data_IF_735699398969
#
_entry.id   IF_735699398969
#
_cell.length_a   1.000
_cell.length_b   1.000
_cell.length_c   1.000
_cell.angle_alpha   90.00
_cell.angle_beta   90.00
_cell.angle_gamma   90.00
#
_symmetry.space_group_name_H-M   'P 1'
#
loop_
_entity.id
_entity.type
_entity.pdbx_description
1 polymer ?
#
# COMPACT_ATOMS: atom_id res chain seq x y z
N UNK A 1 -45.65 -20.97 -0.90
CA UNK A 1 -44.36 -21.22 0.02
C UNK A 1 -43.71 -21.41 -0.90
N UNK A 2 -42.00 -20.96 -1.38
CA UNK A 2 -40.78 -20.99 -1.66
C UNK A 2 -40.38 -19.82 -2.05
N UNK A 3 -40.39 -18.64 -2.03
CA UNK A 3 -39.28 -17.90 -2.63
C UNK A 3 -38.06 -17.90 -2.98
N UNK A 4 -37.63 -18.38 -4.13
CA UNK A 4 -36.07 -18.81 -4.83
C UNK A 4 -35.19 -17.28 -4.37
N UNK A 5 -34.71 -17.00 -3.12
CA UNK A 5 -33.75 -15.71 -3.26
C UNK A 5 -32.63 -16.31 -4.19
N UNK A 6 -32.26 -16.01 -5.51
CA UNK A 6 -31.39 -15.56 -6.35
C UNK A 6 -30.39 -14.96 -5.76
N UNK A 7 -29.22 -16.21 -5.12
CA UNK A 7 -27.94 -15.06 -4.70
C UNK A 7 -27.39 -14.89 -6.08
N UNK A 8 -27.07 -13.45 -6.03
CA UNK A 8 -26.84 -12.08 -6.88
C UNK A 8 -25.20 -12.62 -6.57
N UNK A 9 -24.40 -13.38 -7.12
CA UNK A 9 -23.04 -13.53 -7.06
C UNK A 9 -22.56 -12.43 -7.73
N UNK A 10 -21.90 -11.51 -7.08
CA UNK A 10 -21.66 -9.77 -6.92
C UNK A 10 -20.23 -10.42 -7.52
N UNK A 11 -19.68 -11.08 -9.04
CA UNK A 11 -18.66 -11.07 -9.58
C UNK A 11 -17.26 -10.00 -9.01
N UNK A 12 -17.10 -10.33 -8.19
CA UNK A 12 -15.80 -9.26 -7.66
C UNK A 12 -14.35 -9.53 -8.45
N UNK A 13 -14.36 -9.40 -9.90
CA UNK A 13 -12.99 -9.65 -10.54
C UNK A 13 -11.57 -8.49 -9.68
N UNK A 14 -10.83 -8.73 -9.12
CA UNK A 14 -9.27 -8.12 -8.89
C UNK A 14 -9.01 -7.84 -10.27
N UNK A 15 -8.41 -6.67 -10.32
CA UNK A 15 -8.07 -5.76 -11.64
C UNK A 15 -7.48 -6.82 -12.49
N UNK A 16 -6.73 -7.85 -11.82
CA UNK A 16 -5.63 -8.69 -12.63
C UNK A 16 -6.11 -9.97 -13.25
N UNK A 17 -7.53 -10.15 -13.25
CA UNK A 17 -7.60 -11.53 -14.29
C UNK A 17 -8.05 -11.10 -15.79
N UNK A 18 -7.57 -9.82 -16.14
CA UNK A 18 -8.01 -9.21 -17.20
C UNK A 18 -7.02 -9.21 -18.49
N UNK A 19 -6.04 -10.23 -18.64
CA UNK A 19 -4.57 -10.58 -19.61
C UNK A 19 -5.72 -11.80 -20.34
N UNK A 20 -6.80 -12.01 -20.66
CA UNK A 20 -7.23 -12.89 -21.71
C UNK A 20 -8.64 -12.53 -22.06
N UNK A 21 -9.19 -10.98 -21.61
CA UNK A 21 -10.98 -10.78 -22.99
C UNK A 21 -10.54 -9.19 -22.83
N UNK A 22 -10.71 -8.75 -23.98
CA UNK A 22 -10.73 -7.93 -24.77
C UNK A 22 -12.02 -6.95 -24.32
N UNK A 23 -11.82 -5.47 -23.80
CA UNK A 23 -12.51 -4.07 -23.75
C UNK A 23 -13.92 -4.63 -22.23
N UNK A 24 -13.40 -4.59 -21.23
CA UNK A 24 -14.34 -4.47 -20.15
C UNK A 24 -13.85 -3.46 -19.06
N UNK A 25 -14.58 -2.31 -18.72
CA UNK A 25 -14.02 -1.41 -17.33
C UNK A 25 -14.83 -2.43 -16.63
N UNK A 26 -14.19 -3.49 -15.31
CA UNK A 26 -15.51 -3.79 -14.38
C UNK A 26 -15.02 -3.15 -12.76
N UNK A 27 -16.34 -2.08 -12.78
CA UNK A 27 -16.88 -1.70 -11.61
C UNK A 27 -17.22 -2.91 -10.73
N UNK A 28 -17.60 -2.46 -9.26
CA UNK A 28 -18.48 -3.30 -8.28
C UNK A 28 -20.10 -2.96 -8.97
N UNK A 29 -20.83 -4.32 -9.06
CA UNK A 29 -22.38 -3.87 -9.62
C UNK A 29 -23.20 -3.92 -8.49
N UNK A 30 -24.14 -3.24 -7.81
CA UNK A 30 -25.18 -3.78 -7.30
C UNK A 30 -26.62 -3.50 -8.20
N UNK A 31 -26.95 -4.69 -8.65
CA UNK A 31 -28.49 -5.08 -9.53
C UNK A 31 -28.91 -4.53 -10.72
N UNK A 32 -29.19 -5.92 -11.30
CA UNK A 32 -29.79 -5.56 -12.72
C UNK A 32 -31.06 -4.91 -12.68
N UNK A 33 -31.66 -4.16 -12.60
CA UNK A 33 -33.32 -4.10 -13.19
C UNK A 33 -33.21 -2.15 -14.46
N UNK A 34 -33.63 -2.68 -15.70
CA UNK A 34 -34.07 -1.63 -16.33
C UNK A 34 -32.97 -0.92 -17.27
N UNK A 35 -31.86 -1.16 -17.90
CA UNK A 35 -31.22 -0.09 -18.66
C UNK A 35 -30.43 1.16 -18.06
N UNK A 36 -30.23 1.18 -16.91
CA UNK A 36 -29.71 1.77 -16.52
C UNK A 36 -27.70 1.58 -16.37
N UNK A 37 -27.31 2.58 -16.39
CA UNK A 37 -25.60 2.27 -16.51
C UNK A 37 -25.08 1.80 -15.16
N UNK A 38 -24.38 0.55 -14.89
CA UNK A 38 -23.85 0.31 -13.44
C UNK A 38 -23.51 1.03 -12.28
N UNK A 39 -23.90 1.09 -11.25
CA UNK A 39 -24.21 1.54 -9.89
C UNK A 39 -22.95 1.31 -9.22
N UNK A 40 -21.45 2.03 -8.71
CA UNK A 40 -20.75 1.77 -7.96
C UNK A 40 -21.10 1.28 -6.33
N UNK A 41 -20.92 -0.09 -5.84
CA UNK A 41 -21.39 -0.28 -4.51
C UNK A 41 -20.80 0.61 -3.51
N UNK A 42 -21.12 1.98 -3.25
CA UNK A 42 -19.93 3.43 -2.35
C UNK A 42 -21.02 3.07 -0.90
N UNK A 43 -20.15 3.29 -0.18
CA UNK A 43 -20.40 3.25 1.73
C UNK A 43 -19.84 4.58 2.09
N UNK A 44 -20.42 5.10 3.34
CA UNK A 44 -19.60 6.34 3.92
C UNK A 44 -19.51 6.31 5.10
N UNK A 45 -19.49 7.00 5.95
CA UNK A 45 -19.20 7.49 7.70
C UNK A 45 -20.32 6.77 8.22
N UNK A 46 -20.53 5.97 9.61
CA UNK A 46 -21.24 5.31 10.40
C UNK A 46 -21.89 4.04 9.67
N UNK A 47 -21.58 3.29 8.26
CA UNK A 47 -22.15 2.63 7.73
C UNK A 47 -21.17 1.17 8.35
N UNK A 48 -22.15 -0.22 7.63
CA UNK A 48 -21.47 -1.23 7.43
C UNK A 48 -21.78 -2.04 6.12
N UNK A 49 -21.16 -2.89 5.63
CA UNK A 49 -21.05 -3.47 4.67
C UNK A 49 -20.66 -5.06 4.94
N UNK A 50 -21.64 -6.05 3.86
CA UNK A 50 -21.05 -7.50 3.66
C UNK A 50 -20.73 -7.94 2.27
N UNK A 51 -20.63 -6.37 1.50
CA UNK A 51 -20.76 -6.62 0.19
C UNK A 51 -19.02 -6.57 -0.31
N UNK A 52 -18.78 -7.64 -0.72
CA UNK A 52 -17.46 -7.40 -1.76
C UNK A 52 -17.38 -6.30 -2.32
N UNK A 53 -16.34 -5.68 -2.78
CA UNK A 53 -16.06 -4.68 -3.50
C UNK A 53 -16.59 -3.17 -3.59
N UNK A 54 -16.69 -3.07 -2.34
CA UNK A 54 -17.64 -1.68 -1.49
C UNK A 54 -16.36 -0.98 -1.84
N UNK A 55 -16.72 0.59 -2.39
CA UNK A 55 -16.05 1.63 -2.45
C UNK A 55 -16.30 2.37 -0.87
N UNK A 56 -15.17 2.33 -0.10
CA UNK A 56 -15.17 3.71 0.83
C UNK A 56 -15.31 4.93 1.09
N UNK A 57 -16.10 6.03 0.46
CA UNK A 57 -15.97 7.39 -0.03
C UNK A 57 -16.10 8.12 0.70
N UNK A 58 -15.27 9.06 0.87
CA UNK A 58 -15.32 10.79 1.22
C UNK A 58 -16.82 11.15 1.60
N UNK A 59 -17.84 11.42 2.27
CA UNK A 59 -19.04 12.71 2.41
C UNK A 59 -19.20 13.20 1.16
N UNK A 60 -19.89 13.34 0.16
CA UNK A 60 -19.67 14.35 -1.02
C UNK A 60 -18.58 13.56 -2.05
N UNK A 61 -18.28 12.31 -1.89
CA UNK A 61 -17.44 12.35 -3.13
C UNK A 61 -18.53 12.42 -4.29
N UNK A 62 -17.65 12.68 -5.53
CA UNK A 62 -16.34 13.09 -5.92
C UNK A 62 -15.35 14.33 -5.75
N UNK A 63 -16.36 14.91 -4.57
CA UNK A 63 -15.59 16.33 -4.42
C UNK A 63 -15.32 16.48 -2.77
N UNK A 64 -14.72 17.46 -2.65
CA UNK A 64 -13.37 17.78 -1.35
C UNK A 64 -14.24 18.00 -0.17
N UNK A 65 -14.06 17.04 0.73
CA UNK A 65 -14.30 17.09 2.21
C UNK A 65 -13.70 17.92 2.62
N UNK A 66 -14.48 18.68 3.52
CA UNK A 66 -13.57 19.64 3.95
C UNK A 66 -13.60 19.67 5.72
N UNK A 67 -14.70 19.23 6.35
CA UNK A 67 -14.85 18.90 7.32
C UNK A 67 -13.77 18.15 8.74
N UNK A 68 -13.95 18.41 10.04
CA UNK A 68 -13.43 17.56 10.53
C UNK A 68 -14.45 16.40 10.91
N UNK A 69 -13.75 15.10 10.93
CA UNK A 69 -14.76 13.77 11.08
C UNK A 69 -13.94 12.52 11.75
N UNK A 70 -14.83 12.05 12.58
CA UNK A 70 -14.10 10.49 12.69
C UNK A 70 -15.06 9.47 11.92
N UNK A 71 -15.02 9.22 10.54
CA UNK A 71 -15.32 8.52 9.38
C UNK A 71 -15.00 7.18 9.57
N UNK A 72 -16.08 6.25 10.05
CA UNK A 72 -15.68 5.08 9.85
C UNK A 72 -16.68 4.17 9.24
N UNK A 73 -15.93 3.26 8.58
CA UNK A 73 -16.77 2.28 7.82
C UNK A 73 -16.71 0.90 8.25
N UNK A 74 -17.25 0.19 8.55
CA UNK A 74 -17.75 -1.46 9.49
C UNK A 74 -17.40 -2.74 8.66
N UNK A 75 -16.30 -3.22 8.30
CA UNK A 75 -16.60 -4.36 7.22
C UNK A 75 -17.03 -5.75 7.83
N UNK A 76 -18.06 -6.14 7.87
CA UNK A 76 -18.74 -7.52 8.02
C UNK A 76 -18.35 -8.53 7.37
N UNK A 77 -17.35 -9.65 7.43
CA UNK A 77 -16.83 -10.79 6.72
C UNK A 77 -17.93 -11.65 6.93
N UNK A 78 -18.34 -12.34 5.94
CA UNK A 78 -19.37 -13.44 5.50
C UNK A 78 -19.00 -14.80 6.17
N UNK A 79 -20.10 -15.55 7.12
CA UNK A 79 -19.31 -16.69 8.03
C UNK A 79 -19.49 -17.99 6.92
N UNK A 80 -20.17 -17.56 5.34
CA UNK A 80 -20.42 -18.78 4.42
C UNK A 80 -18.79 -19.10 3.80
N UNK A 81 -18.22 -17.60 3.92
CA UNK A 81 -16.63 -17.69 2.59
C UNK A 81 -15.87 -17.43 3.79
N UNK A 82 -14.72 -18.70 3.69
CA UNK A 82 -13.60 -18.77 4.92
C UNK A 82 -12.93 -17.97 4.02
N UNK A 83 -13.09 -16.22 4.62
CA UNK A 83 -11.68 -14.65 4.03
C UNK A 83 -10.74 -14.77 5.08
N UNK A 84 -9.83 -14.76 4.39
CA UNK A 84 -8.69 -14.73 5.43
C UNK A 84 -8.04 -13.45 4.83
N UNK A 85 -7.72 -12.72 3.85
CA UNK A 85 -7.48 -11.22 3.70
C UNK A 85 -8.53 -10.36 3.22
N UNK A 86 -8.42 -9.07 3.23
CA UNK A 86 -9.31 -7.89 2.85
C UNK A 86 -8.05 -7.32 2.34
N UNK A 87 -8.34 -6.47 0.61
CA UNK A 87 -7.12 -6.12 -0.38
C UNK A 87 -8.35 -4.76 0.15
N UNK A 88 -6.99 -3.68 0.46
CA UNK A 88 -7.56 -2.36 -0.04
C UNK A 88 -6.76 -1.46 -1.01
N UNK A 89 -7.50 -1.49 -1.79
CA UNK A 89 -6.97 -0.56 -2.82
C UNK A 89 -7.41 0.99 -3.06
N UNK A 90 -6.13 2.03 -3.11
CA UNK A 90 -6.36 3.62 -2.76
C UNK A 90 -7.03 4.03 -4.07
N UNK A 91 -8.00 3.95 -4.73
CA UNK A 91 -8.05 4.52 -5.55
C UNK A 91 -7.98 6.03 -5.92
N UNK A 92 -8.30 6.88 -4.72
CA UNK A 92 -8.45 8.13 -4.49
C UNK A 92 -7.89 8.21 -2.93
N UNK A 93 -7.03 8.74 -2.90
CA UNK A 93 -6.65 8.95 -1.13
C UNK A 93 -5.78 10.38 -1.16
N UNK A 94 -6.37 11.63 -1.03
CA UNK A 94 -5.69 12.83 -0.10
C UNK A 94 -6.42 13.09 1.11
N UNK A 95 -4.87 13.11 1.91
CA UNK A 95 -5.77 14.04 3.35
C UNK A 95 -4.76 15.32 3.55
N UNK A 96 -4.88 15.31 4.62
CA UNK A 96 -3.79 16.64 5.59
C UNK A 96 -2.06 15.50 5.13
N UNK A 97 -1.09 16.27 4.76
CA UNK A 97 0.05 15.77 4.59
C UNK A 97 0.22 15.63 6.00
N UNK A 98 1.44 14.63 6.50
CA UNK A 98 2.50 14.09 7.91
C UNK A 98 3.06 15.68 7.88
N UNK A 99 3.30 15.65 9.29
CA UNK A 99 3.60 16.78 9.96
C UNK A 99 5.63 16.08 9.99
N UNK A 100 6.08 16.24 9.41
CA UNK A 100 7.71 15.18 10.27
C UNK A 100 7.22 14.21 9.72
N UNK A 101 6.66 13.77 8.87
CA UNK A 101 6.72 12.12 8.87
C UNK A 101 5.81 11.67 9.89
N UNK A 102 4.99 12.22 10.57
CA UNK A 102 3.80 12.09 11.66
C UNK A 102 2.39 12.33 10.98
N UNK A 103 1.41 11.47 11.18
CA UNK A 103 0.02 11.82 11.31
C UNK A 103 -0.77 12.60 12.46
N UNK A 104 -0.36 13.49 12.30
CA UNK A 104 -0.39 14.02 13.44
C UNK A 104 -2.33 14.70 13.20
N UNK A 105 -2.99 15.50 12.35
CA UNK A 105 -4.18 15.99 12.09
C UNK A 105 -5.23 14.76 11.09
N UNK A 106 -4.96 14.26 10.20
CA UNK A 106 -5.42 13.81 9.36
C UNK A 106 -5.12 12.39 9.79
N UNK A 107 -5.74 11.31 9.56
CA UNK A 107 -4.96 9.79 9.69
C UNK A 107 -6.05 8.95 9.15
N UNK A 108 -5.57 7.85 8.42
CA UNK A 108 -6.54 6.28 8.38
C UNK A 108 -5.95 4.97 9.33
N UNK A 109 -6.97 4.70 9.61
CA UNK A 109 -6.12 3.78 10.64
C UNK A 109 -7.37 1.97 10.22
N UNK A 110 -6.67 1.13 10.68
CA UNK A 110 -7.33 -0.02 10.19
C UNK A 110 -7.27 -0.38 11.48
N UNK A 111 -8.64 -0.89 12.24
CA UNK A 111 -8.65 -1.97 13.51
C UNK A 111 -9.44 -3.32 13.37
N UNK A 112 -9.10 -4.30 13.82
CA UNK A 112 -9.76 -5.71 14.10
C UNK A 112 -9.29 -6.50 12.48
N UNK A 113 -7.69 -6.10 12.27
CA UNK A 113 -7.12 -6.97 11.49
C UNK A 113 -6.40 -7.84 12.70
N UNK A 114 -5.70 -9.19 12.60
CA UNK A 114 -4.71 -10.12 12.86
C UNK A 114 -3.46 -9.49 13.84
N UNK A 115 -3.49 -9.20 15.00
CA UNK A 115 -2.56 -8.60 15.82
C UNK A 115 -1.22 -8.66 15.60
N UNK A 116 -0.53 -9.85 15.31
CA UNK A 116 0.64 -10.15 14.44
C UNK A 116 0.86 -9.68 13.05
N UNK A 117 -0.28 -8.97 13.05
CA UNK A 117 0.34 -8.29 11.17
C UNK A 117 -0.12 -6.56 11.63
N UNK A 118 0.58 -5.93 11.83
CA UNK A 118 -0.34 -4.76 12.33
C UNK A 118 0.09 -3.78 11.35
N UNK A 119 -0.89 -2.96 10.82
CA UNK A 119 -1.07 -2.20 9.70
C UNK A 119 -0.80 -0.88 10.23
N UNK A 120 -0.24 0.35 9.57
CA UNK A 120 0.41 1.20 9.85
C UNK A 120 -0.55 2.45 9.92
N UNK A 121 -0.85 3.49 10.24
CA UNK A 121 -1.30 4.24 10.18
C UNK A 121 -0.56 5.10 9.21
N UNK A 122 -1.79 5.71 7.93
CA UNK A 122 -1.67 7.02 6.54
C UNK A 122 -2.25 7.46 6.78
N UNK A 123 -1.30 9.00 6.29
CA UNK A 123 -2.00 9.87 5.75
C UNK A 123 -1.63 10.77 4.77
N UNK A 124 -0.88 11.92 4.08
CA UNK A 124 -1.05 12.58 2.51
C UNK A 124 -1.79 11.67 1.56
N UNK A 125 -1.08 11.50 0.61
CA UNK A 125 -1.35 11.05 -0.74
C UNK A 125 -0.70 9.47 -0.78
N UNK A 126 -1.82 8.72 -1.23
CA UNK A 126 -1.34 6.89 -1.26
C UNK A 126 -2.68 7.06 -2.40
N UNK A 127 -2.49 7.50 -3.27
CA UNK A 127 -3.34 7.09 -4.88
C UNK A 127 -2.70 6.42 -5.35
N UNK A 128 -3.55 5.18 -6.00
CA UNK A 128 -2.51 4.01 -6.84
C UNK A 128 -2.10 3.42 -5.74
N UNK A 129 -1.92 2.91 -4.63
CA UNK A 129 -1.37 1.51 -3.78
C UNK A 129 -2.35 0.71 -2.92
N UNK A 130 -1.88 0.08 -2.79
CA UNK A 130 -2.89 -0.62 -2.08
C UNK A 130 -2.31 -1.20 -0.78
N UNK A 131 -3.09 -2.54 -0.07
CA UNK A 131 -2.69 -3.33 1.04
C UNK A 131 -3.58 -4.20 1.33
N UNK A 132 -2.73 -5.41 2.40
CA UNK A 132 -3.35 -6.33 2.14
C UNK A 132 -3.87 -6.72 3.36
N UNK A 133 -4.70 -6.65 4.55
CA UNK A 133 -5.12 -7.25 5.90
C UNK A 133 -5.43 -8.42 6.14
N UNK A 134 -4.72 -9.42 6.73
CA UNK A 134 -4.63 -10.31 7.30
C UNK A 134 -5.78 -10.50 8.54
N UNK A 135 -7.06 -11.19 8.09
CA UNK A 135 -7.91 -11.53 8.87
C UNK A 135 -7.93 -12.77 8.90
N UNK A 136 -7.37 -13.99 9.37
CA UNK A 136 -7.51 -15.22 9.05
C UNK A 136 -7.51 -15.40 10.43
N UNK A 137 -8.87 -16.21 11.14
CA UNK A 137 -8.82 -17.33 12.17
C UNK A 137 -9.45 -15.60 13.47
N UNK A 138 -10.00 -14.46 12.70
CA UNK A 138 -10.58 -13.60 13.16
C UNK A 138 -11.92 -13.35 12.40
N UNK A 139 -13.16 -13.13 13.31
CA UNK A 139 -14.60 -13.08 12.72
C UNK A 139 -14.77 -11.61 13.19
N UNK A 140 -14.69 -10.83 13.93
CA UNK A 140 -14.73 -9.42 14.63
C UNK A 140 -14.39 -8.73 13.78
N UNK A 141 -15.44 -7.87 13.44
CA UNK A 141 -15.50 -6.61 12.34
C UNK A 141 -13.91 -6.24 11.66
N UNK A 142 -13.99 -5.67 11.08
CA UNK A 142 -12.66 -4.70 10.49
C UNK A 142 -13.51 -3.34 10.28
N UNK A 143 -12.84 -2.02 10.77
CA UNK A 143 -13.01 -0.93 10.90
C UNK A 143 -12.10 -0.19 10.45
N UNK A 144 -12.60 0.32 9.18
CA UNK A 144 -11.90 1.34 8.40
C UNK A 144 -12.17 2.82 9.05
N UNK A 145 -11.36 3.50 9.77
CA UNK A 145 -11.72 4.78 10.09
C UNK A 145 -11.20 5.88 9.26
N UNK A 146 -10.80 7.09 9.30
CA UNK A 146 -10.70 7.94 8.73
C UNK A 146 -11.04 9.41 10.03
N UNK A 147 -10.14 9.67 10.64
CA UNK A 147 -9.99 10.76 11.31
C UNK A 147 -9.23 11.82 10.89
N UNK A 148 -9.83 12.88 11.00
CA UNK A 148 -9.63 14.49 10.36
C UNK A 148 -9.85 15.49 11.37
N UNK A 149 -8.78 16.52 10.98
CA UNK A 149 -8.84 17.68 11.88
C UNK A 149 -9.05 18.91 11.19
N UNK A 150 -9.84 19.76 11.64
CA UNK A 150 -10.38 21.05 11.07
C UNK A 150 -10.46 21.21 9.68
N UNK A 151 -10.24 22.10 9.20
CA UNK A 151 -10.96 22.74 7.83
C UNK A 151 -9.11 21.97 6.57
N UNK A 152 -9.51 21.41 5.65
CA UNK A 152 -8.81 20.71 4.65
C UNK A 152 -9.18 20.27 3.38
N UNK A 153 -8.51 20.20 2.43
CA UNK A 153 -9.06 19.29 1.14
C UNK A 153 -8.78 17.98 1.12
N UNK A 154 -10.03 16.98 2.00
CA UNK A 154 -9.64 15.35 1.30
C UNK A 154 -10.44 15.29 0.59
N UNK A 155 -9.99 13.65 0.27
CA UNK A 155 -11.00 13.00 -0.97
C UNK A 155 -10.19 11.67 -0.75
N UNK A 156 -11.22 10.71 -0.40
CA UNK A 156 -10.59 9.66 -0.59
C UNK A 156 -11.61 8.20 -1.28
N UNK A 157 -11.53 7.48 -2.05
CA UNK A 157 -12.03 6.48 -2.48
C UNK A 157 -11.38 4.68 -2.76
N UNK A 158 -11.44 4.03 -1.42
CA UNK A 158 -10.82 3.04 -0.52
C UNK A 158 -11.85 2.05 -1.03
N UNK A 159 -11.13 1.06 -2.44
CA UNK A 159 -12.08 -0.18 -2.77
C UNK A 159 -11.42 -1.57 -1.75
N UNK A 160 -12.66 -2.31 -1.21
CA UNK A 160 -12.46 -3.41 -0.17
C UNK A 160 -12.88 -4.55 -0.77
N UNK A 161 -11.70 -5.62 -0.74
CA UNK A 161 -12.05 -7.06 -2.05
C UNK A 161 -11.67 -7.82 -0.47
N UNK A 162 -12.79 -8.65 -0.48
CA UNK A 162 -12.40 -10.25 0.38
C UNK A 162 -11.67 -11.10 -0.54
N UNK A 163 -10.87 -11.52 -0.07
CA UNK A 163 -10.36 -12.62 -0.23
C UNK A 163 -10.05 -13.95 0.81
N UNK A 164 -10.88 -14.89 -0.58
CA UNK A 164 -11.18 -16.42 0.44
C UNK A 164 -9.94 -17.00 0.47
N UNK A 165 -9.74 -17.81 1.51
CA UNK A 165 -8.01 -18.52 2.27
C UNK A 165 -7.69 -19.22 0.80
N UNK A 166 -9.00 -20.02 -0.66
CA UNK A 166 -8.26 -20.37 -1.05
C UNK A 166 -8.01 -19.91 -2.44
N UNK A 167 -8.05 -18.99 -2.19
CA UNK A 167 -7.50 -17.98 -3.54
C UNK A 167 -6.57 -17.61 -3.84
N UNK A 168 -6.04 -18.22 -5.12
CA UNK A 168 -4.51 -18.30 -5.52
C UNK A 168 -4.12 -16.73 -5.55
N UNK A 169 -4.80 -15.48 -5.47
CA UNK A 169 -4.44 -14.58 -5.75
C UNK A 169 -3.79 -13.47 -3.59
N UNK A 170 -3.95 -14.76 -3.06
CA UNK A 170 -3.87 -13.98 -1.75
C UNK A 170 -2.92 -14.11 -1.77
N UNK A 171 -2.13 -12.89 -0.60
CA UNK A 171 -0.62 -12.07 -0.63
C UNK A 171 -0.17 -13.22 -0.01
N UNK A 172 0.85 -13.55 0.41
CA UNK A 172 1.49 -14.43 1.83
C UNK A 172 1.47 -13.91 2.78
N UNK A 173 1.36 -14.91 3.88
CA UNK A 173 1.06 -14.86 5.18
C UNK A 173 2.28 -12.96 5.39
N UNK A 174 1.80 -12.05 6.43
CA UNK A 174 2.36 -10.77 6.63
C UNK A 174 2.51 -9.65 5.30
N UNK A 175 2.69 -10.07 4.42
CA UNK A 175 2.95 -9.41 3.86
C UNK A 175 1.83 -8.14 3.35
N UNK A 176 2.04 -7.06 4.01
CA UNK A 176 1.37 -6.10 3.62
C UNK A 176 0.99 -5.01 1.99
N UNK A 177 2.64 -5.09 1.77
CA UNK A 177 1.83 -4.81 -0.04
C UNK A 177 2.14 -6.40 -0.80
N UNK A 178 1.35 -6.32 -1.84
CA UNK A 178 1.89 -7.84 -2.67
C UNK A 178 1.61 -7.61 -4.51
N UNK A 179 2.88 -7.34 -5.11
CA UNK A 179 2.75 -7.14 -6.32
C UNK A 179 3.21 -8.41 -6.97
N UNK A 180 2.27 -8.68 -7.91
CA UNK A 180 2.14 -9.44 -9.22
C UNK A 180 2.28 -9.02 -10.69
N UNK A 181 2.96 -9.70 -11.30
CA UNK A 181 3.38 -9.66 -12.87
C UNK A 181 4.93 -9.40 -12.85
N UNK A 182 5.62 -9.32 -13.72
CA UNK A 182 7.10 -10.05 -13.99
C UNK A 182 7.84 -8.18 -14.15
N UNK A 183 7.06 -7.01 -13.79
CA UNK A 183 7.34 -6.05 -13.42
C UNK A 183 6.20 -5.03 -12.95
N UNK A 184 6.79 -4.06 -12.60
CA UNK A 184 6.04 -3.00 -12.14
C UNK A 184 6.52 -1.70 -11.31
N UNK A 185 6.11 -0.60 -10.54
CA UNK A 185 6.73 0.52 -9.86
C UNK A 185 5.77 0.27 -8.54
N UNK A 186 6.84 -0.03 -7.18
CA UNK A 186 5.72 0.13 -6.11
C UNK A 186 6.92 1.12 -5.51
N UNK A 187 6.20 1.97 -4.32
CA UNK A 187 6.26 3.02 -3.36
C UNK A 187 6.42 2.94 -1.74
N UNK A 188 7.26 3.51 -1.33
CA UNK A 188 6.86 4.04 0.31
C UNK A 188 5.44 4.87 0.22
N UNK A 189 4.78 4.15 1.25
CA UNK A 189 3.31 5.23 1.54
C UNK A 189 3.87 6.74 1.93
N UNK A 190 3.14 7.33 1.07
CA UNK A 190 3.23 8.79 1.40
C UNK A 190 4.70 9.05 0.03
N UNK A 191 5.13 8.63 -0.31
CA UNK A 191 5.81 8.84 -1.31
C UNK A 191 5.45 10.49 -1.80
N UNK A 192 6.56 11.12 -2.21
CA UNK A 192 6.52 12.28 -2.69
C UNK A 192 7.95 12.62 -3.17
N UNK A 193 7.78 13.77 -4.31
CA UNK A 193 8.95 13.94 -4.92
C UNK A 193 9.74 14.95 -4.62
N UNK A 194 8.77 16.05 -3.85
CA UNK A 194 9.51 16.52 -2.19
C UNK A 194 8.70 16.43 -0.66
N UNK A 195 9.65 16.31 -0.42
CA UNK A 195 9.65 16.35 1.52
C UNK A 195 8.57 17.24 2.01
N UNK A 196 8.60 18.28 1.05
CA UNK A 196 7.71 19.64 1.81
C UNK A 196 6.32 19.13 2.00
N UNK A 197 5.84 18.20 0.96
CA UNK A 197 4.61 17.46 1.29
C UNK A 197 5.05 16.46 2.08
N UNK A 198 5.32 16.56 2.98
CA UNK A 198 5.78 15.28 4.32
C UNK A 198 6.29 14.18 4.16
N UNK A 199 6.25 13.87 2.28
CA UNK A 199 7.26 12.59 2.35
C UNK A 199 6.78 11.17 3.10
N UNK A 200 7.96 10.33 3.39
CA UNK A 200 7.04 8.75 3.67
C UNK A 200 7.02 9.06 5.24
N UNK A 201 6.27 8.44 5.67
CA UNK A 201 5.57 8.23 7.22
C UNK A 201 6.89 7.78 7.89
N UNK A 202 6.36 7.85 9.20
CA UNK A 202 7.52 7.45 10.67
C UNK A 202 6.78 5.84 11.05
N UNK A 203 7.57 5.48 11.80
CA UNK A 203 7.11 4.28 12.25
C UNK A 203 6.32 3.14 11.50
N UNK A 204 6.92 3.19 10.31
CA UNK A 204 6.76 2.28 9.70
C UNK A 204 7.36 1.34 9.44
N UNK A 205 6.63 -0.51 9.38
CA UNK A 205 7.81 -1.54 9.54
C UNK A 205 6.76 -2.49 8.89
N UNK A 206 7.63 -2.67 7.63
CA UNK A 206 5.91 -3.82 6.63
C UNK A 206 6.88 -3.87 5.63
N UNK A 207 6.76 -5.55 4.96
CA UNK A 207 7.47 -5.97 4.18
C UNK A 207 6.22 -5.92 2.53
N UNK A 208 7.39 -5.98 1.57
CA UNK A 208 6.40 -5.64 0.27
C UNK A 208 6.87 -6.72 -0.16
N UNK A 209 6.21 -7.78 -0.77
CA UNK A 209 5.82 -9.16 -1.48
C UNK A 209 5.96 -9.31 -3.14
N UNK A 210 6.74 -9.86 -4.02
CA UNK A 210 6.47 -9.51 -4.98
C UNK A 210 5.78 -11.48 -5.52
N UNK A 211 4.80 -11.66 -6.54
CA UNK A 211 4.91 -12.90 -6.76
C UNK A 211 5.84 -13.09 -7.22
N UNK A 212 6.76 -14.20 -7.41
CA UNK A 212 8.01 -15.17 -8.45
C UNK A 212 7.33 -15.62 -9.39
N UNK A 213 6.72 -15.18 -10.92
CA UNK A 213 6.40 -15.24 -12.11
C UNK A 213 7.22 -16.37 -12.78
N UNK A 214 6.27 -17.58 -13.74
CA UNK A 214 6.72 -18.53 -13.79
C UNK A 214 8.26 -18.18 -15.09
N UNK A 215 9.34 -19.03 -14.36
CA UNK A 215 10.79 -19.10 -15.52
C UNK A 215 11.38 -17.49 -15.02
N UNK A 216 10.76 -17.16 -13.94
CA UNK A 216 11.62 -15.93 -13.23
C UNK A 216 12.44 -16.53 -12.32
N UNK A 217 14.09 -15.89 -12.05
CA UNK A 217 14.89 -16.92 -11.25
C UNK A 217 15.55 -15.25 -10.65
N UNK A 218 15.45 -14.11 -10.77
CA UNK A 218 16.10 -13.19 -10.43
C UNK A 218 14.94 -11.92 -10.23
N UNK A 219 15.18 -10.66 -9.24
CA UNK A 219 14.59 -9.61 -9.58
C UNK A 219 15.37 -8.08 -9.31
N UNK A 220 15.40 -7.50 -10.42
CA UNK A 220 16.42 -6.19 -10.41
C UNK A 220 15.27 -5.22 -10.18
N UNK A 221 15.70 -4.13 -9.05
CA UNK A 221 15.29 -2.66 -8.82
C UNK A 221 15.81 -1.75 -9.15
N UNK A 222 15.32 -0.71 -9.50
CA UNK A 222 16.05 0.62 -10.18
C UNK A 222 15.57 1.49 -10.11
N UNK A 223 15.96 2.51 -9.41
CA UNK A 223 15.62 4.05 -8.96
C UNK A 223 15.74 4.83 -10.70
N UNK A 224 14.44 5.32 -11.18
CA UNK A 224 14.71 5.37 -12.67
C UNK A 224 14.79 6.66 -12.61
N UNK A 225 14.83 7.65 -11.45
CA UNK A 225 15.27 9.24 -11.51
C UNK A 225 16.19 9.38 -10.03
N UNK A 226 16.91 10.96 -10.33
CA UNK A 226 17.26 11.36 -8.87
C UNK A 226 16.20 11.66 -7.44
N UNK A 227 15.39 11.63 -7.61
CA UNK A 227 13.89 11.57 -6.58
C UNK A 227 13.30 10.60 -6.61
N UNK A 228 13.52 9.44 -6.66
CA UNK A 228 12.91 8.04 -6.82
C UNK A 228 13.65 7.19 -6.08
N UNK A 229 14.33 7.74 -5.27
CA UNK A 229 14.88 7.39 -3.53
C UNK A 229 16.01 8.46 -2.81
N UNK A 230 15.23 8.91 -1.27
CA UNK A 230 15.66 9.39 -0.51
C UNK A 230 15.09 9.04 0.59
N UNK A 231 16.13 8.02 1.31
CA UNK A 231 15.72 8.11 2.63
C UNK A 231 16.93 8.24 3.46
N UNK A 232 16.37 9.59 4.78
CA UNK A 232 17.11 9.77 5.45
C UNK A 232 17.56 9.48 6.84
N UNK A 233 19.02 9.30 7.43
CA UNK A 233 19.46 9.33 8.93
C UNK A 233 20.05 10.38 9.22
N UNK A 234 19.89 10.62 10.28
CA UNK A 234 20.46 11.54 11.17
C UNK A 234 21.03 10.58 12.27
N UNK A 235 22.40 11.25 12.48
CA UNK A 235 22.80 11.18 14.00
C UNK A 235 22.91 11.72 14.85
N UNK A 236 23.25 11.26 16.00
CA UNK A 236 23.12 11.49 17.25
C UNK A 236 23.30 13.50 17.49
N UNK A 237 24.24 14.02 16.36
CA UNK A 237 24.37 15.85 15.91
C UNK A 237 23.46 16.03 15.03
N UNK A 238 22.56 15.68 14.81
CA UNK A 238 21.24 15.76 13.36
C UNK A 238 22.36 15.67 12.23
N UNK A 239 23.27 15.14 12.31
CA UNK A 239 23.72 15.62 10.69
C UNK A 239 23.52 13.83 10.10
N UNK A 240 23.46 14.35 8.57
CA UNK A 240 23.59 13.03 7.78
C UNK A 240 24.09 12.20 7.78
N UNK A 241 23.63 10.46 8.29
CA UNK A 241 24.95 9.58 7.90
C UNK A 241 25.38 9.33 6.86
N UNK A 242 24.88 9.65 5.79
CA UNK A 242 25.29 9.62 4.53
C UNK A 242 25.46 11.22 3.51
N UNK A 243 26.52 11.42 2.83
CA UNK A 243 26.24 12.89 2.32
C UNK A 243 25.47 13.32 1.17
N UNK A 244 24.99 14.13 0.87
CA UNK A 244 23.94 15.00 0.37
C UNK A 244 24.11 14.55 -1.24
N UNK A 245 23.46 13.92 -1.83
CA UNK A 245 23.23 13.36 -3.18
C UNK A 245 24.09 11.68 -3.34
N UNK A 246 24.54 11.17 -2.29
CA UNK A 246 25.16 9.96 -2.15
C UNK A 246 24.15 8.93 -2.22
N UNK A 247 24.64 7.44 -1.88
CA UNK A 247 24.27 6.21 -1.64
C UNK A 247 24.72 5.92 -0.20
N UNK A 248 23.69 5.11 0.90
CA UNK A 248 24.06 4.71 1.82
C UNK A 248 23.63 2.71 1.75
N UNK A 249 24.98 2.45 2.22
CA UNK A 249 24.54 0.98 2.70
C UNK A 249 24.74 0.16 4.34
N UNK A 250 24.42 -0.54 4.29
CA UNK A 250 24.38 -1.37 5.45
C UNK A 250 23.62 -0.85 6.49
N UNK A 251 24.40 -1.33 7.79
CA UNK A 251 23.51 -1.20 9.02
C UNK A 251 24.65 0.06 9.67
N UNK A 252 25.69 0.78 9.31
CA UNK A 252 26.37 1.74 9.80
C UNK A 252 26.23 3.45 9.25
N UNK A 253 25.96 3.22 8.08
CA UNK A 253 25.11 4.40 7.08
C UNK A 253 23.50 4.40 6.99
N UNK A 254 22.93 3.35 7.57
CA UNK A 254 21.77 3.22 7.33
C UNK A 254 20.90 2.45 9.03
N UNK A 255 21.16 2.97 9.68
CA UNK A 255 20.97 2.42 10.95
C UNK A 255 19.41 2.29 11.60
N UNK A 256 18.27 3.88 11.13
CA UNK A 256 17.07 3.14 11.25
C UNK A 256 16.18 3.46 10.18
N UNK A 257 15.77 4.05 9.46
CA UNK A 257 15.24 4.18 8.22
C UNK A 257 16.13 3.59 7.33
N UNK A 258 15.51 2.34 6.54
CA UNK A 258 15.86 1.74 5.40
C UNK A 258 15.15 0.91 4.61
N UNK A 259 15.35 0.75 3.06
CA UNK A 259 14.99 0.28 2.52
C UNK A 259 15.57 -1.21 2.27
N UNK A 260 15.16 -2.47 2.97
CA UNK A 260 16.14 -3.60 2.59
C UNK A 260 15.47 -4.54 1.52
N UNK A 261 16.56 -4.41 0.79
CA UNK A 261 16.38 -5.25 -0.70
C UNK A 261 17.81 -6.43 -0.76
N UNK A 262 17.46 -7.55 -1.23
CA UNK A 262 18.30 -8.87 -1.11
C UNK A 262 19.08 -9.35 0.69
N UNK A 263 18.68 -8.48 1.35
CA UNK A 263 19.05 -8.23 2.58
C UNK A 263 20.09 -7.27 3.50
N UNK A 264 20.40 -6.71 1.81
CA UNK A 264 20.86 -5.37 2.71
C UNK A 264 20.14 -4.37 2.56
N UNK A 265 20.64 -3.24 3.52
CA UNK A 265 19.67 -1.95 3.69
C UNK A 265 20.16 -0.92 3.02
N UNK A 266 19.28 -0.09 2.06
CA UNK A 266 19.39 0.65 1.32
C UNK A 266 18.99 2.93 2.19
N UNK A 267 19.59 3.52 2.06
CA UNK A 267 19.34 4.77 2.42
C UNK A 267 20.11 5.39 1.80
N UNK A 268 19.67 6.80 2.02
CA UNK A 268 20.65 8.43 0.91
C UNK A 268 19.99 8.74 0.25
N UNK A 269 20.36 9.06 -0.90
CA UNK A 269 19.56 10.16 -2.35
C UNK A 269 20.31 9.10 -3.39
N UNK A 270 20.97 8.03 -3.32
CA UNK A 270 20.76 6.82 -4.33
C UNK A 270 20.72 5.55 -3.87
N UNK A 271 20.15 5.14 -4.69
CA UNK A 271 20.15 3.08 -4.43
C UNK A 271 21.39 2.46 -5.51
N UNK A 272 22.69 2.14 -4.65
CA UNK A 272 23.71 1.61 -4.83
C UNK A 272 23.90 0.09 -4.11
N UNK A 273 24.25 -1.09 -4.94
CA UNK A 273 24.94 -1.89 -3.93
C UNK A 273 26.44 -2.36 -3.70
N UNK A 274 26.99 -1.54 -4.73
CA UNK A 274 28.75 -1.68 -4.79
C UNK A 274 29.33 -0.95 -3.05
N UNK A 275 30.03 -2.06 -2.47
CA UNK A 275 30.38 -2.11 -0.84
C UNK A 275 31.29 -2.11 -1.44
N UNK A 276 31.86 -1.39 -2.39
CA UNK A 276 33.72 -1.15 -2.79
C UNK A 276 33.58 0.54 -3.08
N UNK A 277 32.67 1.13 -2.98
CA UNK A 277 31.99 2.70 -3.81
C UNK A 277 32.27 3.09 -2.78
N UNK A 278 33.52 4.46 -2.64
CA UNK A 278 33.29 5.23 -1.79
C UNK A 278 32.59 6.54 -1.87
N UNK A 279 31.51 6.36 -1.11
CA UNK A 279 30.89 8.06 -1.29
C UNK A 279 30.01 8.06 -2.82
N UNK A 280 29.37 6.69 -3.48
CA UNK A 280 28.57 6.70 -4.94
C UNK A 280 27.45 7.70 -4.73
N UNK A 281 27.57 8.36 -5.91
CA UNK A 281 26.36 9.24 -6.07
C UNK A 281 25.93 9.09 -7.44
N UNK A 282 25.73 7.66 -8.03
CA UNK A 282 25.04 7.25 -8.79
C UNK A 282 23.94 5.96 -8.24
N UNK A 283 22.64 5.93 -9.13
CA UNK A 283 22.20 4.70 -9.25
C UNK A 283 22.43 3.60 -9.81
N UNK A 284 22.18 2.53 -8.83
CA UNK A 284 23.17 1.67 -9.09
C UNK A 284 22.16 0.35 -9.48
N UNK A 285 21.56 -0.69 -10.30
CA UNK A 285 20.33 -1.55 -9.68
C UNK A 285 20.75 -2.51 -9.20
N UNK A 286 19.95 -3.08 -8.15
CA UNK A 286 20.02 -4.23 -7.08
C UNK A 286 19.48 -5.20 -7.56
N UNK A 287 19.76 -6.45 -7.87
CA UNK A 287 19.41 -7.64 -7.88
C UNK A 287 19.14 -8.71 -7.16
N UNK A 288 18.38 -9.01 -7.04
CA UNK A 288 17.48 -9.60 -5.77
C UNK A 288 17.67 -11.51 -6.62
N UNK A 289 18.20 -12.43 -6.06
CA UNK A 289 18.63 -13.65 -6.36
C UNK A 289 18.19 -14.61 -5.84
N UNK A 290 17.14 -14.11 -4.91
CA UNK A 290 16.16 -15.26 -3.44
C UNK A 290 15.80 -16.35 -3.99
N UNK A 291 16.45 -17.69 -3.45
CA UNK A 291 15.25 -18.87 -3.84
C UNK A 291 14.38 -18.70 -3.70
N UNK A 292 13.66 -17.68 -2.40
CA UNK A 292 11.98 -17.35 -1.68
C UNK A 292 11.32 -16.66 -2.74
N UNK A 293 10.23 -16.18 -2.24
CA UNK A 293 9.63 -14.73 -2.94
C UNK A 293 10.06 -13.99 -2.91
N UNK A 294 10.57 -13.10 -3.73
CA UNK A 294 11.28 -11.98 -3.70
C UNK A 294 10.49 -10.61 -2.74
N UNK A 295 10.83 -10.26 -1.78
CA UNK A 295 10.82 -9.08 -0.53
C UNK A 295 11.61 -8.20 -0.70
N UNK A 296 10.92 -7.02 -0.20
CA UNK A 296 11.64 -5.24 -0.06
C UNK A 296 10.92 -4.96 0.96
N UNK A 297 11.53 -4.66 2.08
CA UNK A 297 11.06 -4.68 3.39
C UNK A 297 11.40 -3.29 3.81
N UNK A 298 10.22 -2.42 4.18
CA UNK A 298 10.84 -0.52 4.93
C UNK A 298 10.79 -0.57 6.19
N UNK A 299 11.60 -0.21 6.53
CA UNK A 299 11.53 0.90 7.91
C UNK A 299 11.51 2.17 7.85
N UNK A 300 11.24 2.79 8.61
CA UNK A 300 11.01 3.75 9.29
C UNK A 300 11.01 4.33 11.18
N UNK A 301 11.85 5.17 11.81
CA UNK A 301 12.15 5.33 12.90
C UNK A 301 10.44 6.59 13.07
N UNK A 302 11.15 7.71 14.34
CA UNK A 302 10.04 8.06 14.72
C UNK A 302 10.59 9.47 14.65
N UNK A 303 11.59 9.94 13.89
CA UNK A 303 12.24 11.17 14.21
C UNK A 303 12.41 12.22 13.05
N UNK A 304 13.02 11.05 11.48
CA UNK A 304 12.63 11.58 10.72
C UNK A 304 12.52 11.48 9.53
N UNK A 305 12.48 11.93 8.31
CA UNK A 305 11.90 11.77 7.03
C UNK A 305 12.48 12.85 5.98
N UNK A 306 12.02 11.54 4.67
CA UNK A 306 12.01 12.55 3.21
C UNK A 306 11.12 11.96 2.33
N UNK A 307 11.74 12.30 1.06
CA UNK A 307 10.84 11.90 -0.17
C UNK A 307 10.22 10.51 -0.17
N UNK A 308 11.28 9.05 0.13
CA UNK A 308 11.36 8.07 0.16
C UNK A 308 11.44 7.57 -0.79
N UNK A 309 10.83 6.13 -1.39
CA UNK A 309 11.47 5.42 -2.60
C UNK A 309 9.93 5.10 -3.74
N UNK A 310 10.31 5.38 -4.93
CA UNK A 310 9.48 4.74 -5.74
C UNK A 310 10.46 3.92 -6.91
N UNK A 311 10.22 2.64 -6.88
CA UNK A 311 11.13 1.86 -7.49
C UNK A 311 10.63 1.22 -8.44
N UNK A 312 11.40 0.66 -10.03
CA UNK A 312 10.60 -0.33 -10.85
C UNK A 312 11.28 -1.29 -10.62
N UNK A 313 10.52 -2.15 -10.69
CA UNK A 313 11.48 -3.96 -10.57
C UNK A 313 11.00 -4.86 -11.80
N UNK A 314 12.00 -5.50 -11.95
CA UNK A 314 11.38 -6.76 -13.07
C UNK A 314 12.37 -8.01 -12.95
N UNK A 315 11.44 -8.54 -13.26
CA UNK A 315 12.17 -10.05 -12.94
C UNK A 315 12.60 -10.60 -13.72
N UNK A 316 13.57 -11.54 -13.90
CA UNK A 316 14.76 -11.89 -15.22
C UNK A 316 14.64 -13.02 -15.33
N UNK A 317 14.18 -13.20 -16.43
CA UNK A 317 14.28 -15.42 -16.95
C UNK A 317 15.49 -15.98 -16.23
N UNK A 318 15.09 -16.97 -15.71
CA UNK A 318 15.86 -17.53 -16.30
C UNK A 318 16.68 -18.08 -17.58
#
# INVERSE_FOLDING_TARGET
>A
MKFFVKTILCICITSELFNTVSNAVQTSYVGKSNGKNPVLLQRTCGQATHQNCTHFTSPGYPDDYSEATECTLTLLRSMKQNICQIRLDFLDFQTGNPTDGNCLDDKFTVRGNNINTPVPELCGNNAGQHMYIDVENNLSPVYLTMSTKGLGRRNWNIKTSYIECSNPSKAPKNCLQYYRGPQGTFSSFNYARDASNGGYLNNLNYPICFRKELGRCSQTYTAQDIESFLILNLNRNTSPTVGGGEAGLGVLECPNDYLRLEGDRYCGARLNPDPSATNPTTNVPVTDTSAGPFIAYFKSDSENNANGFRLYYNQNPC
#
